data_IF_511525065484
#
_entry.id   IF_511525065484
#
_cell.length_a   1.000
_cell.length_b   1.000
_cell.length_c   1.000
_cell.angle_alpha   90.00
_cell.angle_beta   90.00
_cell.angle_gamma   90.00
#
_symmetry.space_group_name_H-M   'P 1'
#
loop_
_entity.id
_entity.type
_entity.pdbx_description
1 polymer ?
#
# COMPACT_ATOMS: atom_id res chain seq x y z
N UNK A 1 26.32 -5.95 11.29
CA UNK A 1 26.45 -7.34 10.91
C UNK A 1 26.55 -8.62 11.29
N UNK A 2 28.02 -8.81 11.63
CA UNK A 2 28.23 -9.77 12.23
C UNK A 2 27.16 -10.09 13.41
N UNK A 3 26.62 -9.26 14.29
CA UNK A 3 25.90 -9.70 15.30
C UNK A 3 24.64 -9.84 15.11
N UNK A 4 23.90 -9.81 14.24
CA UNK A 4 22.88 -10.20 13.17
C UNK A 4 22.93 -11.47 12.57
N UNK A 5 24.12 -11.35 11.94
CA UNK A 5 24.22 -13.38 11.51
C UNK A 5 24.64 -14.30 13.22
N UNK A 6 25.39 -13.80 14.15
CA UNK A 6 25.03 -14.65 15.07
C UNK A 6 23.81 -15.32 15.78
N UNK A 7 22.89 -13.86 15.63
CA UNK A 7 21.43 -14.42 16.28
C UNK A 7 20.71 -14.97 15.13
N UNK A 8 21.24 -14.75 13.62
CA UNK A 8 20.24 -15.77 12.88
C UNK A 8 20.61 -17.40 12.91
N UNK A 9 21.85 -17.59 13.51
CA UNK A 9 22.50 -19.20 13.77
C UNK A 9 21.77 -19.45 14.75
N UNK A 10 21.89 -18.57 16.06
CA UNK A 10 21.30 -18.88 17.07
C UNK A 10 19.76 -19.11 17.61
N UNK A 11 18.99 -18.37 16.26
CA UNK A 11 17.54 -18.73 16.17
C UNK A 11 17.61 -19.94 15.03
N UNK A 12 18.37 -19.90 14.22
CA UNK A 12 18.00 -20.81 13.29
C UNK A 12 17.71 -20.29 12.00
N UNK A 13 17.33 -18.95 11.88
CA UNK A 13 16.81 -18.36 11.10
C UNK A 13 17.98 -18.32 10.27
N UNK A 14 17.47 -18.72 8.53
CA UNK A 14 18.14 -18.57 7.09
C UNK A 14 17.60 -17.20 6.84
N UNK A 15 18.91 -16.25 6.48
CA UNK A 15 18.50 -15.08 5.86
C UNK A 15 18.27 -15.01 4.29
N UNK A 16 17.81 -14.24 4.34
CA UNK A 16 17.34 -14.72 2.34
C UNK A 16 18.20 -13.30 1.90
N UNK A 17 19.04 -14.47 1.34
CA UNK A 17 20.64 -14.14 0.11
C UNK A 17 20.32 -14.21 -1.40
N UNK A 18 20.95 -13.15 -2.10
CA UNK A 18 21.15 -13.46 -3.71
C UNK A 18 19.98 -13.33 -4.43
N UNK A 19 18.96 -11.81 -3.98
CA UNK A 19 18.15 -11.50 -4.46
C UNK A 19 18.35 -10.85 -5.60
N UNK A 20 17.61 -11.70 -6.72
CA UNK A 20 17.65 -11.25 -8.15
C UNK A 20 17.43 -9.30 -8.29
N UNK A 21 17.81 -8.80 -8.88
CA UNK A 21 17.56 -7.41 -8.85
C UNK A 21 17.61 -6.20 -7.40
N UNK A 22 18.51 -6.69 -6.58
CA UNK A 22 18.15 -6.25 -5.29
C UNK A 22 18.66 -4.61 -5.49
N UNK A 23 20.02 -4.62 -6.01
CA UNK A 23 20.02 -3.36 -6.21
C UNK A 23 19.37 -2.02 -7.23
N UNK A 24 18.19 -3.04 -7.87
CA UNK A 24 17.34 -2.22 -8.62
C UNK A 24 16.25 -1.67 -7.51
N UNK A 25 16.05 -2.63 -6.65
CA UNK A 25 14.75 -2.73 -5.86
C UNK A 25 15.11 -1.42 -4.84
N UNK A 26 16.64 -1.49 -3.95
CA UNK A 26 16.76 -0.69 -2.96
C UNK A 26 16.82 0.79 -4.45
N UNK A 27 17.07 1.38 -4.89
CA UNK A 27 17.09 1.97 -6.00
C UNK A 27 15.64 2.65 -5.98
N UNK A 28 14.60 1.76 -6.16
CA UNK A 28 13.20 2.33 -6.21
C UNK A 28 12.66 2.44 -5.05
N UNK A 29 13.38 1.50 -3.82
CA UNK A 29 12.94 2.30 -2.45
C UNK A 29 13.22 4.24 -2.10
N UNK A 30 14.77 3.92 -2.32
CA UNK A 30 15.33 5.35 -2.44
C UNK A 30 13.96 6.59 -3.29
N UNK A 31 14.28 6.01 -4.58
CA UNK A 31 13.09 6.89 -5.42
C UNK A 31 11.99 7.27 -4.80
N UNK A 32 11.40 6.36 -3.95
CA UNK A 32 9.89 6.80 -3.17
C UNK A 32 10.04 7.43 -2.38
N UNK A 33 11.35 7.54 -1.76
CA UNK A 33 11.77 8.14 -0.19
C UNK A 33 11.17 7.41 0.73
N UNK A 34 10.23 5.98 0.90
CA UNK A 34 9.52 5.37 1.45
C UNK A 34 10.31 5.18 3.14
N UNK A 35 11.56 5.00 2.92
CA UNK A 35 12.21 4.23 4.49
C UNK A 35 11.97 4.90 5.45
N UNK A 36 11.96 6.41 4.60
CA UNK A 36 12.53 7.49 6.13
C UNK A 36 10.78 8.09 5.90
N UNK A 37 9.58 8.09 5.32
CA UNK A 37 8.69 8.82 5.43
C UNK A 37 7.87 8.27 6.39
N UNK A 38 7.27 9.16 7.16
CA UNK A 38 5.90 8.77 8.36
C UNK A 38 4.81 8.07 7.65
N UNK A 39 4.16 6.98 7.69
CA UNK A 39 2.85 6.94 7.19
C UNK A 39 1.73 7.41 7.89
N UNK A 40 2.33 7.31 9.48
CA UNK A 40 1.55 6.87 10.82
C UNK A 40 0.60 8.51 10.57
N UNK A 41 0.58 9.39 10.15
CA UNK A 41 -0.07 10.47 10.43
C UNK A 41 -1.00 10.94 9.22
N UNK A 42 -1.02 9.83 7.75
CA UNK A 42 -2.32 9.79 7.21
C UNK A 42 -3.06 8.36 7.22
N UNK A 43 -4.20 8.84 8.04
CA UNK A 43 -5.25 7.73 8.02
C UNK A 43 -5.68 7.12 6.60
N UNK A 44 -5.31 7.52 5.67
CA UNK A 44 -5.60 6.72 4.32
C UNK A 44 -5.16 5.12 4.45
N UNK A 45 -3.57 5.25 5.22
CA UNK A 45 -2.48 3.82 5.17
C UNK A 45 -3.41 2.93 6.49
N UNK A 46 -3.55 4.08 7.81
CA UNK A 46 -3.88 2.94 8.85
C UNK A 46 -5.71 2.39 8.75
N UNK A 47 -6.27 2.82 7.84
CA UNK A 47 -7.35 2.22 7.96
C UNK A 47 -7.32 1.03 6.68
N UNK A 48 -6.63 1.18 5.53
CA UNK A 48 -6.21 0.23 4.93
C UNK A 48 -5.49 -1.15 5.44
N UNK A 49 -4.55 -0.58 6.77
CA UNK A 49 -4.70 -1.68 7.52
C UNK A 49 -5.14 -2.28 8.71
N UNK A 50 -6.51 -1.15 8.75
CA UNK A 50 -7.82 -2.31 10.16
C UNK A 50 -8.44 -2.91 9.06
N UNK A 51 -8.77 -2.43 7.73
CA UNK A 51 -9.33 -3.16 6.64
C UNK A 51 -8.93 -4.89 6.34
N UNK A 52 -7.40 -4.85 6.30
CA UNK A 52 -6.90 -6.09 6.46
C UNK A 52 -7.05 -6.72 7.57
N UNK A 53 -6.75 -6.61 9.07
CA UNK A 53 -7.27 -7.21 10.06
C UNK A 53 -9.02 -7.52 10.24
N UNK A 54 -10.07 -6.88 9.47
CA UNK A 54 -11.04 -7.48 9.61
C UNK A 54 -11.52 -8.07 8.50
N UNK A 55 -11.00 -8.25 7.57
CA UNK A 55 -11.19 -8.61 6.45
C UNK A 55 -9.81 -10.39 6.81
N UNK A 56 -9.09 -10.54 7.19
CA UNK A 56 -8.91 -12.31 7.32
C UNK A 56 -8.85 -12.44 9.04
N UNK A 57 -9.92 -11.54 9.96
CA UNK A 57 -10.14 -11.98 10.85
C UNK A 57 -8.82 -12.79 11.76
N UNK A 58 -7.91 -11.36 11.48
CA UNK A 58 -6.28 -11.98 12.43
C UNK A 58 -6.63 -10.13 13.12
N UNK A 59 -6.27 -10.81 14.72
CA UNK A 59 -6.13 -9.98 15.08
C UNK A 59 -5.09 -8.05 15.04
N UNK A 60 -4.06 -8.85 14.34
CA UNK A 60 -3.25 -7.59 14.02
C UNK A 60 -2.33 -7.65 12.46
N UNK A 61 -2.73 -6.53 11.96
CA UNK A 61 -2.16 -6.11 10.87
C UNK A 61 -0.70 -5.11 10.99
N UNK A 62 -0.16 -5.25 9.47
CA UNK A 62 1.14 -3.87 9.53
C UNK A 62 1.65 -3.67 7.99
N UNK A 63 1.75 -2.54 8.12
CA UNK A 63 2.83 -1.83 6.63
C UNK A 63 3.97 -2.41 6.71
N UNK A 64 5.15 -3.17 6.46
CA UNK A 64 6.44 -3.31 6.65
C UNK A 64 7.12 -3.09 5.34
N UNK A 65 8.15 -1.69 5.16
CA UNK A 65 8.88 -1.52 4.13
C UNK A 65 10.34 -2.31 4.05
N UNK A 66 10.87 -3.01 3.54
CA UNK A 66 11.95 -3.89 3.75
C UNK A 66 13.28 -3.40 2.70
N UNK A 67 14.06 -2.29 3.96
CA UNK A 67 15.48 -2.18 3.09
C UNK A 67 16.01 -3.15 3.05
N UNK A 68 17.61 -2.96 2.77
CA UNK A 68 18.79 -3.49 2.97
C UNK A 68 19.17 -4.30 3.84
N UNK A 69 18.91 -3.48 5.47
CA UNK A 69 19.36 -4.39 6.51
C UNK A 69 18.44 -4.32 7.85
N UNK A 70 17.20 -3.37 7.45
CA UNK A 70 16.16 -3.21 8.26
C UNK A 70 15.00 -3.64 7.49
N UNK A 71 14.18 -4.05 8.32
CA UNK A 71 12.35 -3.49 8.04
C UNK A 71 12.02 -2.53 9.31
N UNK A 72 11.21 -1.78 8.34
CA UNK A 72 10.81 -0.73 9.08
C UNK A 72 9.28 -0.89 9.05
N UNK A 73 8.65 -0.77 9.92
CA UNK A 73 7.09 -1.06 10.40
C UNK A 73 6.25 0.38 10.25
N UNK A 74 5.87 0.65 9.39
CA UNK A 74 5.24 1.88 8.95
C UNK A 74 3.62 2.17 10.04
N UNK A 75 2.88 1.29 9.73
CA UNK A 75 2.01 1.10 10.86
C UNK A 75 1.77 -0.19 11.01
N UNK A 76 0.81 -0.23 12.43
CA UNK A 76 0.43 -1.35 12.84
C UNK A 76 -0.65 -1.19 13.38
N UNK A 77 -1.49 -2.33 13.50
CA UNK A 77 -3.31 -2.10 14.01
C UNK A 77 -3.29 -3.08 14.63
N UNK A 78 -3.67 -3.62 16.13
CA UNK A 78 -4.25 -4.12 16.57
C UNK A 78 -3.35 -3.65 18.45
N UNK A 79 -2.41 -3.16 17.87
CA UNK A 79 -1.95 -3.00 19.45
C UNK A 79 -2.52 -2.32 20.39
N UNK A 80 -2.75 -2.49 21.47
CA UNK A 80 -3.46 -1.30 23.06
C UNK A 80 -1.97 -0.30 22.51
N UNK A 81 -2.69 1.12 23.41
CA UNK A 81 -1.93 2.12 23.20
C UNK A 81 -0.22 1.99 23.63
N UNK A 82 -0.65 1.23 25.45
CA UNK A 82 1.03 0.87 25.87
C UNK A 82 1.68 -0.20 25.31
N UNK A 83 1.02 -1.26 24.55
CA UNK A 83 2.00 -2.23 23.62
C UNK A 83 2.48 -1.31 22.19
N UNK A 84 1.64 -0.09 21.93
CA UNK A 84 2.39 -0.12 20.46
C UNK A 84 3.18 1.32 20.96
N UNK A 85 3.62 2.08 22.25
CA UNK A 85 5.02 2.88 22.80
C UNK A 85 5.68 1.94 23.21
N UNK A 86 5.68 0.65 23.47
CA UNK A 86 7.11 -0.19 23.15
C UNK A 86 7.57 -1.10 22.59
N UNK A 87 6.55 -0.91 21.03
CA UNK A 87 6.50 -1.78 19.66
C UNK A 87 8.17 -0.97 19.03
N UNK A 88 9.42 -2.35 18.75
CA UNK A 88 10.10 -2.19 18.17
C UNK A 88 9.77 -1.89 16.54
N UNK A 89 9.78 -0.52 16.45
CA UNK A 89 9.05 -0.51 15.18
C UNK A 89 10.79 -0.77 13.92
N UNK A 90 11.47 -0.73 14.31
CA UNK A 90 13.19 -0.87 13.09
C UNK A 90 13.38 -2.41 13.64
N UNK A 91 13.22 -3.30 12.91
CA UNK A 91 13.79 -4.71 13.16
C UNK A 91 14.98 -4.92 12.07
N UNK A 92 16.00 -5.74 12.06
CA UNK A 92 16.80 -6.27 11.31
C UNK A 92 16.17 -6.98 10.04
N UNK A 93 15.89 -6.89 9.32
CA UNK A 93 15.26 -7.65 8.00
C UNK A 93 15.48 -9.41 8.10
N UNK A 94 16.79 -9.60 8.37
CA UNK A 94 17.37 -11.00 8.11
C UNK A 94 16.24 -11.57 9.20
N UNK A 95 16.10 -11.20 10.24
CA UNK A 95 15.34 -11.07 11.99
C UNK A 95 13.66 -11.87 11.21
N UNK A 96 13.18 -10.96 10.55
CA UNK A 96 12.06 -10.64 10.39
C UNK A 96 11.17 -11.92 9.32
N UNK A 97 9.70 -12.03 9.53
CA UNK A 97 9.50 -12.87 8.71
C UNK A 97 9.14 -12.25 7.19
N UNK A 98 9.00 -11.42 6.92
CA UNK A 98 8.83 -10.48 5.78
C UNK A 98 9.61 -10.74 4.21
N UNK A 99 11.11 -10.76 5.54
CA UNK A 99 12.61 -11.40 4.52
C UNK A 99 11.74 -12.38 3.47
N UNK A 100 11.53 -13.38 3.92
CA UNK A 100 10.63 -14.44 2.98
C UNK A 100 10.02 -13.93 1.55
N UNK A 101 9.21 -13.06 1.71
CA UNK A 101 8.60 -12.39 0.33
C UNK A 101 9.41 -12.05 -0.80
N UNK A 102 10.28 -11.48 -0.12
CA UNK A 102 11.30 -10.84 -1.23
C UNK A 102 11.66 -12.37 -2.05
N UNK A 103 11.53 -13.17 -1.56
CA UNK A 103 12.16 -15.14 -2.67
C UNK A 103 11.15 -14.71 -3.95
N UNK A 104 9.49 -14.62 -3.42
CA UNK A 104 8.63 -14.88 -4.40
C UNK A 104 7.60 -13.65 -4.57
N UNK A 105 8.25 -12.19 -5.11
CA UNK A 105 7.52 -10.61 -5.17
C UNK A 105 6.10 -10.60 -5.10
N UNK A 106 5.48 -11.61 -6.51
CA UNK A 106 4.43 -11.39 -6.79
C UNK A 106 3.58 -12.42 -6.55
N UNK A 107 3.79 -12.96 -4.95
CA UNK A 107 3.40 -14.15 -4.55
C UNK A 107 2.78 -13.52 -3.21
N UNK A 108 1.45 -13.80 -2.44
CA UNK A 108 1.78 -13.85 -1.10
C UNK A 108 2.35 -15.12 -0.36
N UNK A 109 3.22 -14.47 0.75
CA UNK A 109 3.53 -15.39 1.63
C UNK A 109 2.15 -15.81 2.35
N UNK A 110 2.22 -17.50 2.79
CA UNK A 110 1.17 -17.78 3.91
C UNK A 110 1.68 -18.11 4.59
N UNK A 111 1.55 -18.49 5.58
CA UNK A 111 2.65 -19.52 7.07
C UNK A 111 1.39 -19.72 7.61
N UNK A 112 0.66 -21.19 7.87
CA UNK A 112 -0.11 -21.42 8.52
C UNK A 112 -0.18 -21.67 10.27
N UNK A 113 1.01 -22.22 10.30
CA UNK A 113 1.37 -22.68 11.76
C UNK A 113 3.17 -22.16 11.26
N UNK A 114 3.24 -21.02 11.84
CA UNK A 114 4.93 -20.68 12.09
C UNK A 114 5.29 -21.90 13.54
N UNK A 115 4.85 -22.76 13.83
CA UNK A 115 5.83 -23.95 14.76
C UNK A 115 5.76 -24.66 13.60
N UNK A 116 5.26 -25.01 12.66
CA UNK A 116 5.53 -26.13 11.52
C UNK A 116 6.39 -25.70 10.32
N UNK A 117 6.31 -24.51 9.47
CA UNK A 117 7.18 -23.76 8.60
C UNK A 117 8.39 -24.18 9.09
N UNK A 118 9.32 -24.45 7.83
CA UNK A 118 10.55 -24.76 8.14
C UNK A 118 11.63 -23.77 8.23
N UNK A 119 10.95 -22.72 7.68
CA UNK A 119 11.60 -21.04 7.69
C UNK A 119 11.71 -20.33 9.22
N UNK A 120 10.51 -20.90 10.33
CA UNK A 120 10.29 -19.87 11.41
C UNK A 120 10.09 -21.06 12.34
N UNK A 121 10.18 -22.53 12.39
CA UNK A 121 9.75 -22.87 14.04
C UNK A 121 10.65 -23.12 14.40
N UNK A 122 12.23 -22.90 14.05
CA UNK A 122 13.21 -22.67 15.34
C UNK A 122 13.18 -21.33 16.02
N UNK A 123 12.60 -20.39 14.87
CA UNK A 123 12.59 -18.80 15.98
C UNK A 123 10.92 -19.48 16.74
N UNK A 124 10.10 -19.51 16.46
CA UNK A 124 8.91 -19.48 17.25
C UNK A 124 8.82 -20.60 18.24
N UNK A 125 9.50 -21.79 18.18
CA UNK A 125 9.66 -22.38 19.10
C UNK A 125 10.16 -22.55 20.64
N UNK A 126 10.80 -21.41 20.67
CA UNK A 126 11.26 -20.99 21.68
C UNK A 126 10.57 -20.64 23.20
N UNK A 127 10.80 -20.53 24.12
CA UNK A 127 10.06 -20.15 25.38
C UNK A 127 10.11 -18.33 24.98
N UNK A 128 11.02 -17.71 24.71
CA UNK A 128 10.90 -16.10 25.02
C UNK A 128 10.35 -16.01 23.72
N UNK A 129 10.17 -16.31 22.84
CA UNK A 129 9.44 -16.21 20.98
C UNK A 129 7.92 -15.72 21.38
N UNK A 130 7.95 -14.89 20.26
CA UNK A 130 6.52 -14.46 20.19
C UNK A 130 5.37 -15.26 20.36
N UNK A 131 4.01 -14.79 20.50
CA UNK A 131 2.89 -15.76 20.77
C UNK A 131 2.68 -16.13 19.58
N UNK A 132 2.99 -15.17 18.41
CA UNK A 132 2.20 -15.44 16.66
C UNK A 132 2.26 -16.49 16.44
N UNK A 133 1.08 -17.20 15.67
CA UNK A 133 1.28 -18.63 15.06
C UNK A 133 1.31 -18.83 13.98
N UNK A 134 0.24 -17.58 13.11
CA UNK A 134 0.02 -17.66 11.93
C UNK A 134 0.98 -16.35 11.11
N UNK A 135 0.83 -16.28 10.26
CA UNK A 135 1.13 -15.13 9.29
C UNK A 135 0.93 -15.06 7.85
N UNK A 136 0.12 -13.96 7.31
CA UNK A 136 0.25 -13.58 5.99
C UNK A 136 0.88 -12.52 5.36
N UNK A 137 1.05 -12.21 4.08
CA UNK A 137 1.66 -11.17 3.94
C UNK A 137 1.57 -10.87 2.10
N UNK A 138 0.85 -9.63 2.10
CA UNK A 138 0.80 -9.61 0.48
C UNK A 138 2.07 -8.47 0.14
N UNK A 139 2.76 -8.68 -0.94
CA UNK A 139 3.88 -7.71 -1.25
C UNK A 139 3.60 -6.45 -1.76
N UNK A 140 4.29 -5.19 -1.10
CA UNK A 140 3.83 -4.19 -2.07
C UNK A 140 4.81 -3.93 -3.24
N UNK A 141 4.01 -3.91 -4.22
CA UNK A 141 4.73 -3.99 -5.92
C UNK A 141 4.56 -2.88 -6.39
N UNK A 142 6.09 -2.03 -6.67
CA UNK A 142 5.61 -0.97 -7.06
C UNK A 142 5.35 -1.15 -8.77
N UNK A 143 4.89 0.31 -9.35
CA UNK A 143 4.43 0.36 -10.73
C UNK A 143 5.35 -0.78 -12.00
N UNK A 144 6.93 -0.33 -11.13
CA UNK A 144 7.68 -0.41 -11.82
C UNK A 144 8.36 -2.20 -11.64
N UNK A 145 7.05 -3.02 -10.91
CA UNK A 145 7.27 -4.36 -10.87
C UNK A 145 8.71 -4.92 -9.05
N UNK A 146 8.58 -3.74 -8.65
CA UNK A 146 9.79 -4.14 -7.57
C UNK A 146 9.23 -3.67 -6.30
N UNK A 147 9.50 -4.96 -5.56
CA UNK A 147 8.87 -5.09 -4.00
C UNK A 147 9.62 -4.39 -3.10
N UNK A 148 8.51 -2.93 -2.41
CA UNK A 148 8.92 -2.57 -1.47
C UNK A 148 9.09 -2.61 -0.34
N UNK A 149 8.11 -3.79 0.12
CA UNK A 149 7.92 -4.37 1.71
C UNK A 149 6.32 -4.94 1.54
N UNK A 150 5.69 -5.53 2.79
CA UNK A 150 4.41 -5.81 2.59
C UNK A 150 3.25 -5.50 3.41
N UNK A 151 2.20 -5.97 3.22
CA UNK A 151 0.80 -6.22 3.95
C UNK A 151 0.92 -6.75 4.68
N UNK A 152 0.93 -7.70 6.07
CA UNK A 152 0.77 -8.42 6.53
C UNK A 152 -0.19 -8.41 7.76
N UNK A 153 -0.70 -9.51 8.07
CA UNK A 153 -1.67 -9.94 8.85
C UNK A 153 -0.61 -11.05 9.67
N UNK A 154 -1.21 -10.88 11.29
CA UNK A 154 -0.65 -12.17 11.99
C UNK A 154 -1.47 -12.64 13.55
N UNK A 155 -1.72 -13.43 13.29
CA UNK A 155 -3.04 -14.17 14.88
C UNK A 155 -1.98 -14.97 15.80
N UNK A 156 -2.34 -15.20 16.84
CA UNK A 156 -1.91 -15.74 17.91
C UNK A 156 -1.94 -17.49 17.69
N UNK A 157 -2.97 -17.99 16.91
CA UNK A 157 -3.62 -19.20 16.71
C UNK A 157 -2.84 -19.17 15.19
N UNK A 158 -2.49 -20.94 15.09
CA UNK A 158 -2.35 -21.54 13.63
C UNK A 158 -3.98 -21.01 12.89
N UNK A 159 -3.76 -20.71 11.06
CA UNK A 159 -4.99 -20.37 10.64
C UNK A 159 -4.53 -20.84 8.88
N UNK A 160 -5.76 -20.85 8.08
CA UNK A 160 -5.66 -20.85 7.04
C UNK A 160 -6.83 -19.71 6.23
N UNK A 161 -6.53 -19.11 5.02
CA UNK A 161 -7.01 -18.52 4.58
C UNK A 161 -8.13 -18.65 3.46
N UNK A 162 -9.09 -18.37 3.53
CA UNK A 162 -9.77 -18.37 2.29
C UNK A 162 -9.32 -17.29 1.04
N UNK A 163 -9.72 -18.04 -0.18
CA UNK A 163 -9.21 -17.62 -1.82
C UNK A 163 -9.72 -15.94 -1.58
N UNK A 164 -10.61 -15.75 -1.00
CA UNK A 164 -11.28 -14.21 -1.16
C UNK A 164 -10.56 -12.74 -0.17
N UNK A 165 -10.04 -13.73 0.92
CA UNK A 165 -8.91 -13.40 1.83
C UNK A 165 -7.75 -12.62 1.02
N UNK A 166 -7.46 -14.20 0.74
CA UNK A 166 -6.11 -13.63 0.74
C UNK A 166 -6.13 -12.46 -0.53
N UNK A 167 -6.93 -13.02 -2.39
CA UNK A 167 -7.31 -12.20 -2.55
C UNK A 167 -7.50 -10.16 -2.22
N UNK A 168 -8.56 -10.25 -1.20
CA UNK A 168 -8.60 -9.10 -0.97
C UNK A 168 -7.54 -8.23 -0.25
N UNK A 169 -6.52 -8.82 0.29
CA UNK A 169 -5.03 -8.95 0.83
C UNK A 169 -4.09 -8.24 -0.42
N UNK A 170 -3.73 -9.26 -1.39
CA UNK A 170 -3.20 -8.51 -2.38
C UNK A 170 -4.25 -6.80 -2.85
N UNK A 171 -5.50 -7.07 -3.06
CA UNK A 171 -5.70 -5.68 -3.47
C UNK A 171 -5.34 -4.35 -3.16
N UNK A 172 -5.51 -4.79 -0.96
CA UNK A 172 -5.03 -3.85 -0.19
C UNK A 172 -3.81 -3.06 -0.67
N UNK A 173 -3.04 -4.21 -0.77
CA UNK A 173 -1.52 -4.20 -1.00
C UNK A 173 -1.30 -3.48 -2.13
N UNK A 174 -1.87 -3.38 -3.28
CA UNK A 174 -2.03 -2.69 -4.56
C UNK A 174 -2.42 -1.30 -4.41
N UNK A 175 -3.53 -1.26 -3.52
CA UNK A 175 -3.90 0.39 -2.81
C UNK A 175 -2.83 1.00 -2.43
N UNK A 176 -1.99 0.49 -0.84
CA UNK A 176 -1.06 0.78 -0.24
C UNK A 176 -0.23 1.57 -1.59
N UNK A 177 0.31 0.69 -2.17
CA UNK A 177 1.33 1.45 -3.32
C UNK A 177 1.09 2.55 -4.34
N UNK A 178 -0.70 2.46 -4.53
CA UNK A 178 -0.89 3.45 -5.42
C UNK A 178 -0.64 4.56 -4.64
N UNK A 179 -1.68 4.59 -3.14
CA UNK A 179 -1.36 5.85 -2.56
C UNK A 179 0.27 5.96 -1.77
N UNK A 180 0.94 5.32 -1.83
CA UNK A 180 3.03 5.59 -1.90
C UNK A 180 3.44 6.15 -3.02
N UNK A 181 3.00 6.25 -4.30
CA UNK A 181 2.97 6.50 -5.67
C UNK A 181 2.50 7.44 -5.87
N UNK A 182 1.45 8.10 -5.66
CA UNK A 182 0.76 9.21 -6.09
C UNK A 182 1.56 10.51 -5.30
N UNK A 183 1.49 9.96 -3.18
CA UNK A 183 1.99 11.03 -2.69
C UNK A 183 3.39 11.45 -3.38
N UNK A 184 4.19 10.49 -3.83
CA UNK A 184 5.44 10.96 -4.03
C UNK A 184 5.41 11.48 -5.06
N UNK A 185 4.55 11.48 -6.26
CA UNK A 185 4.58 12.23 -7.28
C UNK A 185 3.87 13.87 -7.50
N UNK A 186 2.88 13.90 -6.42
CA UNK A 186 2.41 15.20 -6.01
C UNK A 186 3.99 15.92 -5.52
N UNK A 187 4.57 14.85 -4.24
CA UNK A 187 5.63 15.88 -3.48
C UNK A 187 6.75 16.19 -4.68
N UNK A 188 7.25 15.86 -5.70
CA UNK A 188 8.35 15.77 -6.61
C UNK A 188 7.62 17.06 -7.58
N UNK A 189 6.06 17.12 -7.90
CA UNK A 189 5.62 18.27 -8.40
C UNK A 189 5.33 19.73 -7.69
N UNK A 190 5.50 19.31 -6.42
CA UNK A 190 5.36 20.70 -5.61
C UNK A 190 7.28 21.12 -5.57
N UNK A 191 7.99 20.15 -5.19
CA UNK A 191 9.48 20.57 -5.30
C UNK A 191 9.71 20.99 -6.55
N UNK A 192 9.64 20.60 -7.77
CA UNK A 192 9.57 21.21 -8.97
C UNK A 192 9.14 22.59 -9.41
N UNK A 193 8.28 22.63 -8.79
CA UNK A 193 7.30 24.10 -8.70
C UNK A 193 7.91 24.94 -7.89
N UNK A 194 8.04 24.52 -6.67
CA UNK A 194 9.25 25.56 -5.98
C UNK A 194 10.59 26.02 -6.11
N UNK A 195 11.55 25.06 -7.31
CA UNK A 195 12.08 25.44 -7.92
C UNK A 195 12.41 26.33 -9.38
N UNK A 196 10.90 26.53 -9.71
CA UNK A 196 11.28 27.57 -10.69
C UNK A 196 10.31 28.78 -10.05
N UNK A 197 10.37 28.52 -8.65
CA UNK A 197 9.75 30.30 -8.15
C UNK A 197 10.68 30.68 -7.03
N UNK A 198 12.00 30.53 -7.27
CA UNK A 198 12.77 31.52 -6.58
C UNK A 198 12.73 32.86 -7.07
N UNK A 199 11.76 33.65 -7.64
CA UNK A 199 11.50 34.62 -8.01
C UNK A 199 9.66 35.07 -8.13
N UNK A 200 8.95 34.49 -6.98
CA UNK A 200 8.06 35.63 -6.16
C UNK A 200 6.92 35.13 -4.79
N UNK A 201 7.56 35.98 -4.19
CA UNK A 201 6.82 35.82 -2.65
C UNK A 201 5.57 35.21 -2.84
N UNK A 202 5.46 34.36 -1.38
CA UNK A 202 4.25 33.83 -0.40
C UNK A 202 2.73 34.25 -1.00
N UNK A 203 2.25 32.85 -1.57
CA UNK A 203 0.91 32.24 -1.81
C UNK A 203 0.49 30.99 -1.47
N UNK A 204 -0.38 31.33 -0.32
CA UNK A 204 -1.25 30.17 -0.05
C UNK A 204 -2.38 30.15 -1.11
N UNK A 205 -2.04 28.76 -1.59
CA UNK A 205 -2.76 28.19 -2.84
C UNK A 205 -2.58 28.69 -4.53
N UNK A 206 -2.33 27.77 -5.57
CA UNK A 206 -2.45 28.49 -6.58
C UNK A 206 -4.02 28.88 -6.94
N UNK A 207 -3.95 29.80 -7.73
CA UNK A 207 -5.06 30.38 -8.28
C UNK A 207 -4.99 29.79 -9.78
N UNK A 208 -6.50 29.33 -9.58
CA UNK A 208 -6.86 28.58 -11.48
C UNK A 208 -8.02 29.74 -12.07
N UNK A 209 -8.31 30.98 -12.99
CA UNK A 209 -9.10 31.05 -13.46
C UNK A 209 -10.25 30.38 -13.96
N UNK A 210 -10.14 29.24 -14.61
CA UNK A 210 -10.88 28.78 -14.95
C UNK A 210 -10.73 27.27 -14.61
N UNK A 211 -11.34 26.51 -14.17
CA UNK A 211 -10.98 24.98 -13.67
C UNK A 211 -12.32 24.53 -14.10
N UNK A 212 -13.09 22.96 -14.39
CA UNK A 212 -13.83 22.42 -14.08
C UNK A 212 -13.82 20.59 -13.76
N UNK A 213 -14.34 20.67 -12.51
CA UNK A 213 -14.35 19.50 -11.84
C UNK A 213 -15.52 18.57 -12.18
N UNK A 214 -15.36 17.17 -11.98
CA UNK A 214 -16.21 16.37 -12.17
C UNK A 214 -15.54 15.18 -10.80
N UNK A 215 -17.12 15.06 -10.53
CA UNK A 215 -17.31 13.74 -9.38
C UNK A 215 -17.99 12.68 -10.22
N UNK A 216 -17.49 11.61 -10.17
CA UNK A 216 -18.57 10.59 -10.26
C UNK A 216 -18.52 9.65 -9.04
N UNK A 217 -19.82 8.95 -8.74
CA UNK A 217 -20.21 8.25 -7.78
C UNK A 217 -21.29 7.03 -8.41
N UNK A 218 -20.94 6.17 -7.37
CA UNK A 218 -21.88 4.86 -7.52
C UNK A 218 -23.00 4.82 -7.68
N UNK A 219 -24.65 4.94 -8.07
CA UNK A 219 -25.92 4.88 -7.48
C UNK A 219 -26.16 3.62 -6.34
N UNK A 220 -26.09 3.77 -5.41
CA UNK A 220 -27.23 2.89 -4.31
C UNK A 220 -25.63 1.65 -3.65
N UNK A 221 -24.79 2.53 -4.12
CA UNK A 221 -23.41 1.81 -3.17
C UNK A 221 -23.41 1.16 -1.90
N UNK A 222 -23.88 2.03 -1.33
CA UNK A 222 -24.35 2.02 0.31
C UNK A 222 -25.00 0.77 0.63
N UNK A 223 -26.27 0.77 -0.29
CA UNK A 223 -27.10 -0.77 -0.02
C UNK A 223 -26.73 -1.94 -0.67
N UNK A 224 -25.54 -1.87 -1.36
CA UNK A 224 -25.21 -2.76 -2.52
C UNK A 224 -23.86 -3.55 -1.52
N UNK A 225 -22.93 -2.43 -0.78
CA UNK A 225 -21.87 -3.08 0.15
C UNK A 225 -22.66 -3.98 1.17
N UNK A 226 -23.68 -3.65 1.72
CA UNK A 226 -24.65 -4.62 2.56
C UNK A 226 -24.81 -6.16 2.08
N UNK A 227 -24.87 -6.54 1.18
CA UNK A 227 -25.15 -7.91 -0.06
C UNK A 227 -23.94 -8.21 -0.34
N UNK A 228 -22.29 -7.40 -0.16
CA UNK A 228 -21.19 -8.25 -0.99
C UNK A 228 -20.59 -8.41 0.04
N UNK A 229 -19.44 -9.59 -0.20
CA UNK A 229 -18.63 -10.15 0.59
C UNK A 229 -17.28 -8.95 0.32
N UNK A 230 -16.66 -8.90 1.42
CA UNK A 230 -15.78 -7.29 1.27
C UNK A 230 -14.67 -7.43 0.26
N UNK A 231 -13.81 -8.47 0.12
CA UNK A 231 -13.28 -8.75 -1.20
C UNK A 231 -13.92 -8.58 -2.58
N UNK A 232 -15.07 -9.04 -2.74
CA UNK A 232 -15.89 -8.89 -4.19
C UNK A 232 -15.94 -7.23 -4.23
N UNK A 233 -16.51 -6.41 -3.54
CA UNK A 233 -16.27 -5.21 -3.23
C UNK A 233 -15.59 -4.36 -3.43
N UNK A 234 -14.17 -4.34 -3.28
CA UNK A 234 -12.69 -3.71 -3.12
C UNK A 234 -12.11 -4.44 -4.64
N UNK A 235 -12.59 -5.51 -5.35
CA UNK A 235 -12.16 -6.13 -6.61
C UNK A 235 -12.91 -5.47 -7.58
N UNK A 236 -14.31 -4.74 -7.32
CA UNK A 236 -14.78 -4.17 -7.92
C UNK A 236 -15.01 -2.87 -8.15
N UNK A 237 -14.49 -1.60 -7.00
CA UNK A 237 -14.08 -0.65 -7.15
C UNK A 237 -12.76 -0.70 -7.76
N UNK A 238 -11.73 -1.53 -7.48
CA UNK A 238 -10.56 -1.11 -8.12
C UNK A 238 -11.01 -1.62 -9.78
N UNK A 239 -11.24 -2.57 -10.10
CA UNK A 239 -11.68 -2.33 -11.50
C UNK A 239 -12.37 -0.78 -12.47
N UNK A 240 -13.37 -0.38 -11.38
CA UNK A 240 -13.74 0.60 -11.84
C UNK A 240 -12.76 2.02 -12.31
N UNK A 241 -11.85 2.02 -10.61
CA UNK A 241 -11.20 2.81 -10.86
C UNK A 241 -9.63 3.40 -11.68
N UNK A 242 -9.16 1.70 -11.85
CA UNK A 242 -8.08 1.42 -13.19
C UNK A 242 -9.23 1.78 -14.11
N UNK A 243 -10.21 1.55 -14.40
CA UNK A 243 -10.67 2.04 -15.85
C UNK A 243 -10.97 3.31 -16.19
N UNK A 244 -11.29 4.25 -14.94
CA UNK A 244 -11.30 5.80 -15.07
C UNK A 244 -10.19 6.55 -15.22
N UNK A 245 -9.30 6.09 -14.37
CA UNK A 245 -7.89 6.35 -14.40
C UNK A 245 -7.31 6.18 -15.88
N UNK A 246 -7.51 5.32 -16.51
CA UNK A 246 -7.09 5.33 -18.15
C UNK A 246 -8.14 6.37 -19.03
N UNK A 247 -9.41 6.49 -18.57
CA UNK A 247 -10.07 7.44 -19.20
C UNK A 247 -9.14 8.62 -19.25
N UNK A 248 -9.24 9.24 -18.04
CA UNK A 248 -8.92 10.82 -17.39
C UNK A 248 -7.29 10.70 -18.35
N UNK A 249 -6.29 9.98 -18.29
CA UNK A 249 -4.90 10.30 -18.94
C UNK A 249 -5.77 9.87 -20.49
N UNK A 250 -6.41 9.53 -21.24
CA UNK A 250 -6.57 10.00 -22.77
C UNK A 250 -6.92 11.19 -22.72
N UNK A 251 -7.94 11.64 -21.87
CA UNK A 251 -8.31 13.15 -22.24
C UNK A 251 -7.08 14.56 -21.46
N UNK A 252 -6.21 14.14 -20.83
CA UNK A 252 -5.36 14.73 -20.12
C UNK A 252 -6.21 15.32 -18.74
N UNK A 253 -6.95 14.73 -18.21
CA UNK A 253 -7.55 15.42 -17.19
C UNK A 253 -7.07 14.72 -15.98
N UNK A 254 -6.86 15.86 -14.89
CA UNK A 254 -5.70 15.42 -13.47
C UNK A 254 -7.26 14.62 -12.83
N UNK A 255 -6.67 13.38 -12.54
CA UNK A 255 -7.19 12.76 -11.40
C UNK A 255 -6.71 13.78 -9.78
N UNK A 256 -7.71 14.06 -8.99
CA UNK A 256 -7.50 14.55 -8.00
C UNK A 256 -7.39 13.31 -6.60
N UNK A 257 -8.27 12.60 -6.43
CA UNK A 257 -8.42 11.64 -5.59
C UNK A 257 -9.96 11.01 -5.61
N UNK A 258 -9.87 9.61 -4.78
CA UNK A 258 -10.96 9.05 -4.43
C UNK A 258 -11.60 9.24 -3.40
N UNK A 259 -12.76 9.74 -3.39
CA UNK A 259 -13.15 9.44 -1.57
C UNK A 259 -14.33 8.28 -1.10
N UNK A 260 -14.12 7.49 -0.61
CA UNK A 260 -15.08 6.45 -0.60
C UNK A 260 -15.34 5.57 -1.95
N UNK A 261 -16.25 5.56 -2.21
CA UNK A 261 -16.76 5.17 -3.92
C UNK A 261 -17.23 5.81 -4.60
N UNK A 262 -16.57 7.77 -4.64
CA UNK A 262 -16.70 8.68 -5.50
C UNK A 262 -15.54 8.96 -6.31
N UNK A 263 -14.77 9.21 -7.31
CA UNK A 263 -13.91 9.50 -7.99
C UNK A 263 -13.88 11.21 -8.50
N UNK A 264 -12.87 11.30 -8.18
CA UNK A 264 -12.92 13.34 -8.32
C UNK A 264 -11.15 13.04 -9.07
N UNK A 265 -12.28 13.92 -10.37
CA UNK A 265 -10.74 14.61 -11.27
C UNK A 265 -11.27 15.84 -11.45
N UNK A 266 -10.17 17.03 -12.06
CA UNK A 266 -10.32 17.80 -12.68
C UNK A 266 -9.24 18.38 -14.12
N UNK A 267 -10.32 19.10 -15.11
CA UNK A 267 -9.24 19.57 -15.73
C UNK A 267 -9.28 21.47 -16.38
N UNK A 268 -7.93 22.21 -16.67
CA UNK A 268 -8.08 23.11 -16.42
C UNK A 268 -7.12 23.63 -15.34
N UNK A 269 -6.24 22.63 -14.91
CA UNK A 269 -5.18 23.07 -13.63
C UNK A 269 -3.60 22.77 -14.67
N UNK A 270 -3.51 21.76 -15.36
CA UNK A 270 -2.49 21.40 -16.49
C UNK A 270 -1.72 21.96 -17.00
N UNK A 271 -2.48 22.89 -17.78
CA UNK A 271 -2.27 23.46 -19.17
C UNK A 271 -3.09 24.91 -19.67
N UNK A 272 -2.71 26.14 -19.57
CA UNK A 272 -3.81 27.32 -19.81
C UNK A 272 -4.65 26.44 -21.39
N UNK A 273 -5.42 25.46 -21.08
CA UNK A 273 -6.20 25.11 -21.84
C UNK A 273 -7.86 26.24 -21.71
N UNK A 274 -8.50 26.20 -23.14
CA UNK A 274 -9.60 26.99 -22.85
C UNK A 274 -10.69 25.87 -23.11
N UNK A 275 -10.36 24.74 -23.42
CA UNK A 275 -11.39 23.39 -23.82
C UNK A 275 -11.48 22.57 -22.89
N UNK A 276 -10.83 22.85 -21.71
CA UNK A 276 -10.87 21.85 -20.32
C UNK A 276 -12.21 21.21 -19.93
N UNK A 277 -13.39 22.22 -20.15
CA UNK A 277 -14.87 21.83 -19.83
C UNK A 277 -15.29 20.92 -20.88
N UNK A 278 -15.04 20.31 -22.19
CA UNK A 278 -15.35 19.49 -23.01
C UNK A 278 -14.69 18.26 -22.88
N UNK A 279 -13.05 18.57 -22.40
CA UNK A 279 -12.53 17.31 -22.30
C UNK A 279 -13.06 16.35 -20.95
N UNK A 280 -13.50 17.16 -20.04
CA UNK A 280 -13.96 16.54 -18.49
C UNK A 280 -15.55 16.17 -18.95
N UNK A 281 -16.10 16.71 -20.04
CA UNK A 281 -17.90 15.93 -20.30
C UNK A 281 -17.62 15.07 -20.42
N UNK A 282 -16.60 15.33 -22.13
CA UNK A 282 -16.20 13.66 -22.97
C UNK A 282 -15.91 12.43 -21.48
N UNK A 283 -14.52 12.55 -20.48
CA UNK A 283 -14.27 11.74 -19.71
C UNK A 283 -15.82 11.51 -18.46
N UNK A 284 -16.77 12.25 -18.42
CA UNK A 284 -17.72 11.58 -17.48
C UNK A 284 -18.57 10.80 -18.45
N UNK A 285 -18.77 11.06 -20.38
CA UNK A 285 -19.69 9.74 -20.75
C UNK A 285 -18.38 9.09 -20.92
N UNK A 286 -17.04 8.96 -21.37
CA UNK A 286 -16.65 7.82 -21.09
C UNK A 286 -16.44 7.05 -20.09
N UNK A 287 -16.54 7.51 -18.98
CA UNK A 287 -16.85 6.66 -17.56
C UNK A 287 -17.86 6.16 -17.88
N UNK A 288 -19.35 6.93 -18.13
CA UNK A 288 -20.61 6.19 -18.25
C UNK A 288 -20.79 4.90 -18.59
N UNK A 289 -20.14 5.21 -20.46
CA UNK A 289 -20.30 3.65 -21.43
C UNK A 289 -19.21 3.19 -20.53
N UNK A 290 -17.85 2.89 -19.59
CA UNK A 290 -17.03 2.18 -19.35
C UNK A 290 -17.87 1.23 -17.86
N UNK A 291 -18.74 2.05 -17.17
CA UNK A 291 -19.48 1.58 -16.66
C UNK A 291 -21.38 0.25 -16.90
N UNK A 292 -21.61 0.71 -18.16
CA UNK A 292 -22.46 0.09 -18.72
C UNK A 292 -22.07 -1.36 -19.59
N UNK A 293 -21.21 -1.19 -19.89
CA UNK A 293 -20.11 -2.02 -20.54
C UNK A 293 -19.65 -3.81 -19.45
#
# INVERSE_FOLDING_TARGET
MEQVQNICREQGIVPVSNLPNEDMRLTELKRLDIMDKDLGEDPRYSSLTEVASYLTECPFSAINILGSTLQRCKIIFGLSKEEEQDFERNEPRDLTICQFSLKTPHQPLIIENLLEDERTKHKYSRPESSSIRFYAGAPLISSRGFSLGVLCVVDDSPKSLKHNQIEGLRILADQIVSLIENDHDAEQSSENEAKTEEEDTQTLGKYYSSTTILFADFVGFTSKVERLEPGELLATLNTFFKGFDKIVQKYKVRKVKTIGDAYMCVGGISEKRTNHASEVCKVALDMLRFVDA
#
